data_IF_312878320339
#
_entry.id   IF_312878320339
#
_cell.length_a   1.000
_cell.length_b   1.000
_cell.length_c   1.000
_cell.angle_alpha   90.00
_cell.angle_beta   90.00
_cell.angle_gamma   90.00
#
_symmetry.space_group_name_H-M   'P 1'
#
loop_
_entity.id
_entity.type
_entity.pdbx_description
1 polymer ?
#
# COMPACT_ATOMS: atom_id res chain seq x y z
N UNK A 1 0.50 -43.03 5.54
CA UNK A 1 -0.46 -43.99 5.07
C UNK A 1 -1.47 -43.83 5.67
N UNK A 2 -2.81 -43.23 4.91
CA UNK A 2 -2.82 -43.31 3.39
C UNK A 2 -3.83 -42.53 2.74
N UNK A 3 -3.59 -42.64 1.70
CA UNK A 3 -4.00 -41.80 0.46
C UNK A 3 -5.83 -42.08 0.55
N UNK A 4 -6.59 -41.19 0.34
CA UNK A 4 -7.74 -41.46 -0.92
C UNK A 4 -8.25 -40.42 -2.01
N UNK A 5 -7.78 -41.62 -3.10
CA UNK A 5 -8.29 -40.33 -4.50
C UNK A 5 -10.34 -40.47 -4.31
N UNK A 6 -10.56 -39.47 -4.90
CA UNK A 6 -11.93 -39.74 -5.71
C UNK A 6 -12.17 -39.32 -6.61
N UNK A 7 -12.56 -39.78 -7.83
CA UNK A 7 -12.96 -39.22 -9.32
C UNK A 7 -14.01 -38.39 -9.88
N UNK A 8 -13.72 -37.84 -10.72
CA UNK A 8 -14.70 -37.51 -11.65
C UNK A 8 -16.22 -37.47 -11.76
N UNK A 9 -17.20 -37.46 -11.88
CA UNK A 9 -18.51 -37.97 -13.22
C UNK A 9 -18.99 -37.04 -13.62
N UNK A 10 -18.75 -36.64 -15.35
CA UNK A 10 -19.24 -35.68 -16.54
C UNK A 10 -20.41 -36.66 -16.42
N UNK A 11 -21.37 -35.36 -16.64
CA UNK A 11 -23.17 -35.81 -17.25
C UNK A 11 -22.87 -35.23 -18.64
N UNK A 12 -22.90 -36.09 -19.68
CA UNK A 12 -23.56 -35.70 -21.09
C UNK A 12 -25.00 -35.39 -21.55
N UNK A 13 -25.65 -34.50 -21.88
CA UNK A 13 -26.73 -34.54 -21.99
C UNK A 13 -26.96 -34.45 -23.56
N UNK A 14 -27.54 -35.41 -24.12
CA UNK A 14 -27.38 -35.45 -25.35
C UNK A 14 -29.15 -34.50 -26.09
N UNK A 15 -29.02 -34.10 -27.33
CA UNK A 15 -29.92 -33.11 -27.86
C UNK A 15 -30.77 -33.98 -28.83
N UNK A 16 -31.85 -34.67 -28.45
CA UNK A 16 -32.80 -35.08 -29.22
C UNK A 16 -33.53 -34.37 -30.39
N UNK A 17 -33.77 -34.86 -31.74
CA UNK A 17 -33.92 -33.84 -32.80
C UNK A 17 -35.52 -34.51 -32.81
N UNK A 18 -36.46 -33.81 -33.35
CA UNK A 18 -37.36 -34.37 -33.56
C UNK A 18 -37.77 -33.36 -34.57
N UNK A 19 -38.28 -34.16 -35.96
CA UNK A 19 -38.56 -33.96 -37.32
C UNK A 19 -40.61 -34.49 -37.32
N UNK A 20 -40.85 -33.17 -37.49
CA UNK A 20 -42.52 -33.87 -37.83
C UNK A 20 -43.25 -33.12 -39.44
N UNK A 21 -42.75 -33.97 -40.73
CA UNK A 21 -43.67 -33.78 -41.47
C UNK A 21 -45.34 -33.44 -40.92
N UNK A 22 -45.80 -32.70 -41.93
CA UNK A 22 -46.83 -32.48 -42.42
C UNK A 22 -47.58 -31.59 -43.76
N UNK A 23 -48.07 -32.41 -44.63
CA UNK A 23 -48.93 -32.21 -45.63
C UNK A 23 -49.66 -31.82 -45.59
N UNK A 24 -49.62 -30.92 -46.88
CA UNK A 24 -50.40 -29.28 -47.15
C UNK A 24 -52.14 -29.91 -48.03
N UNK A 25 -52.68 -28.92 -47.80
CA UNK A 25 -53.72 -28.48 -48.63
C UNK A 25 -54.00 -26.88 -49.22
N UNK A 26 -54.21 -27.10 -50.70
CA UNK A 26 -54.51 -26.31 -51.59
C UNK A 26 -56.00 -25.40 -50.88
N UNK A 27 -55.66 -23.98 -50.92
CA UNK A 27 -56.96 -22.91 -51.35
C UNK A 27 -57.00 -21.69 -51.54
N UNK A 28 -57.47 -21.41 -52.80
CA UNK A 28 -57.13 -20.66 -53.92
C UNK A 28 -57.80 -19.44 -53.08
N UNK A 29 -57.29 -17.80 -52.86
CA UNK A 29 -58.60 -16.90 -52.92
C UNK A 29 -57.34 -15.83 -53.20
N UNK A 30 -57.43 -15.33 -54.16
CA UNK A 30 -57.05 -13.96 -54.44
C UNK A 30 -57.78 -12.51 -53.60
N UNK A 31 -56.10 -12.51 -53.26
CA UNK A 31 -56.83 -10.78 -52.43
C UNK A 31 -55.39 -9.57 -53.26
N UNK A 32 -56.30 -8.39 -53.64
CA UNK A 32 -54.96 -7.33 -54.35
C UNK A 32 -54.29 -7.22 -53.35
N UNK A 33 -52.63 -7.18 -54.19
CA UNK A 33 -51.80 -6.96 -53.48
C UNK A 33 -51.72 -5.27 -54.10
N UNK A 34 -52.10 -4.62 -52.72
CA UNK A 34 -51.30 -2.97 -52.73
C UNK A 34 -49.97 -2.99 -52.47
N UNK A 35 -49.05 -2.68 -52.57
CA UNK A 35 -47.57 -2.51 -53.13
C UNK A 35 -47.46 -1.49 -51.63
N UNK A 36 -47.22 -1.91 -50.72
CA UNK A 36 -46.51 -1.17 -49.60
C UNK A 36 -44.81 -0.66 -50.33
N UNK A 37 -44.62 0.46 -50.65
CA UNK A 37 -43.38 0.77 -50.62
C UNK A 37 -42.58 0.56 -49.49
N UNK A 38 -41.69 -0.16 -49.34
CA UNK A 38 -41.00 0.04 -48.45
C UNK A 38 -39.74 1.20 -47.97
N UNK A 39 -39.95 1.86 -47.67
CA UNK A 39 -38.76 3.02 -47.26
C UNK A 39 -37.67 2.69 -47.13
N UNK A 40 -36.82 1.99 -47.82
CA UNK A 40 -35.29 1.54 -47.92
C UNK A 40 -34.46 2.63 -47.20
N UNK A 41 -34.95 2.65 -45.68
CA UNK A 41 -33.80 3.75 -44.74
C UNK A 41 -32.10 3.68 -45.16
N UNK A 42 -31.64 4.69 -46.39
CA UNK A 42 -30.50 5.14 -46.35
C UNK A 42 -29.91 5.20 -45.20
N UNK A 43 -28.81 4.19 -45.03
CA UNK A 43 -28.23 4.55 -43.68
C UNK A 43 -26.91 4.99 -44.19
N UNK A 44 -26.61 6.36 -43.76
CA UNK A 44 -25.72 7.32 -44.26
C UNK A 44 -24.54 6.35 -43.64
N UNK A 45 -23.55 5.84 -44.88
CA UNK A 45 -22.52 5.36 -44.11
C UNK A 45 -21.17 6.34 -44.19
N UNK A 46 -20.80 6.34 -42.99
CA UNK A 46 -19.83 7.57 -42.93
C UNK A 46 -18.96 7.58 -43.98
N UNK A 47 -17.97 8.68 -44.44
CA UNK A 47 -17.17 8.66 -45.45
C UNK A 47 -15.61 7.65 -44.84
N UNK A 48 -15.03 7.42 -45.52
CA UNK A 48 -13.88 6.46 -44.86
C UNK A 48 -12.83 7.53 -44.17
N UNK A 49 -13.09 8.53 -44.89
CA UNK A 49 -11.63 9.30 -44.34
C UNK A 49 -11.95 10.05 -42.71
N UNK A 50 -13.46 10.61 -42.68
CA UNK A 50 -13.87 11.28 -41.65
C UNK A 50 -14.05 9.87 -40.27
N UNK A 51 -14.26 8.22 -40.54
CA UNK A 51 -13.79 7.52 -39.81
C UNK A 51 -12.20 7.07 -39.63
N UNK A 52 -11.11 7.22 -40.32
CA UNK A 52 -10.20 7.46 -39.81
C UNK A 52 -9.64 8.09 -39.01
N UNK A 53 -9.74 9.95 -39.61
CA UNK A 53 -10.12 10.90 -38.35
C UNK A 53 -10.53 10.41 -37.15
N UNK A 54 -11.84 10.13 -37.35
CA UNK A 54 -12.52 10.02 -35.58
C UNK A 54 -11.52 8.74 -35.13
N UNK A 55 -11.13 7.53 -35.78
CA UNK A 55 -10.42 6.39 -34.80
C UNK A 55 -9.17 6.85 -34.65
N UNK A 56 -8.34 7.99 -35.00
CA UNK A 56 -6.38 8.62 -34.84
C UNK A 56 -7.88 9.48 -33.51
N UNK A 57 -8.64 10.05 -33.57
CA UNK A 57 -8.72 10.68 -32.29
C UNK A 57 -8.94 10.18 -31.12
N UNK A 58 -9.54 9.37 -31.33
CA UNK A 58 -10.01 7.97 -30.39
C UNK A 58 -8.77 7.58 -29.44
N UNK A 59 -7.96 7.53 -30.52
CA UNK A 59 -6.27 6.69 -30.07
C UNK A 59 -5.62 7.56 -29.30
N UNK A 60 -5.72 8.57 -29.97
CA UNK A 60 -4.83 10.17 -29.25
C UNK A 60 -5.59 10.48 -27.97
N UNK A 61 -6.68 10.40 -27.72
CA UNK A 61 -7.48 10.69 -26.54
C UNK A 61 -6.99 9.53 -25.47
N UNK A 62 -7.40 8.17 -26.00
CA UNK A 62 -7.10 7.23 -24.92
C UNK A 62 -5.32 6.97 -24.76
N UNK A 63 -4.60 7.38 -25.63
CA UNK A 63 -2.98 7.82 -25.17
C UNK A 63 -3.00 9.01 -24.37
N UNK A 64 -3.34 9.81 -24.32
CA UNK A 64 -3.18 10.73 -23.65
C UNK A 64 -3.69 10.12 -21.96
N UNK A 65 -5.15 9.78 -21.89
CA UNK A 65 -5.98 9.57 -20.99
C UNK A 65 -5.05 8.16 -19.70
N UNK A 66 -4.44 6.94 -21.04
CA UNK A 66 -3.47 6.22 -20.82
C UNK A 66 -2.27 7.15 -19.98
N UNK A 67 -1.40 8.01 -20.75
CA UNK A 67 -0.51 8.20 -19.91
C UNK A 67 -0.76 9.08 -18.62
N UNK A 68 -1.89 9.81 -18.52
CA UNK A 68 -2.38 11.00 -17.03
C UNK A 68 -2.23 9.71 -16.07
N UNK A 69 -3.37 8.67 -16.57
CA UNK A 69 -3.71 7.73 -15.23
C UNK A 69 -2.69 6.75 -14.89
N UNK A 70 -1.59 5.50 -16.21
CA UNK A 70 -0.71 4.60 -15.86
C UNK A 70 0.52 4.92 -15.41
N UNK A 71 0.49 5.88 -16.80
CA UNK A 71 2.46 6.43 -16.68
C UNK A 71 2.43 7.75 -15.59
N UNK A 72 1.92 8.63 -16.18
CA UNK A 72 2.26 9.96 -15.16
C UNK A 72 2.34 9.50 -13.60
N UNK A 73 1.45 8.76 -12.44
CA UNK A 73 1.77 8.27 -11.58
C UNK A 73 2.86 7.45 -10.88
N UNK A 74 3.75 6.74 -11.91
CA UNK A 74 4.61 6.12 -11.91
C UNK A 74 5.97 6.75 -12.77
N UNK A 75 5.60 7.99 -13.68
CA UNK A 75 7.27 8.73 -14.01
C UNK A 75 8.13 9.04 -12.82
N UNK A 76 7.45 9.02 -11.60
CA UNK A 76 8.63 9.55 -10.27
C UNK A 76 8.94 8.76 -10.14
N UNK A 77 8.76 7.35 -10.03
CA UNK A 77 9.68 5.96 -9.87
C UNK A 77 11.15 6.52 -10.92
N UNK A 78 11.04 6.92 -12.11
CA UNK A 78 11.72 6.81 -13.02
C UNK A 78 12.57 8.49 -12.99
N UNK A 79 12.67 9.55 -12.04
CA UNK A 79 13.38 10.52 -12.15
C UNK A 79 14.84 9.96 -11.29
N UNK A 80 15.75 10.83 -12.45
CA UNK A 80 17.19 10.51 -12.23
C UNK A 80 17.36 11.00 -10.79
N UNK A 81 17.88 10.27 -9.85
CA UNK A 81 18.69 10.39 -8.57
C UNK A 81 19.60 11.69 -8.95
N UNK A 82 19.43 12.73 -8.42
CA UNK A 82 20.38 13.69 -8.72
C UNK A 82 21.65 13.72 -6.80
N UNK A 83 20.73 13.14 -6.23
CA UNK A 83 21.79 12.29 -5.28
C UNK A 83 22.17 11.40 -4.97
N UNK A 84 23.00 10.65 -3.51
CA UNK A 84 23.93 9.59 -3.64
C UNK A 84 22.68 8.50 -3.97
N UNK A 85 23.38 7.89 -4.61
CA UNK A 85 22.87 6.45 -4.80
C UNK A 85 23.38 5.10 -3.88
N UNK A 86 23.46 5.37 -2.50
CA UNK A 86 24.46 4.42 -1.50
C UNK A 86 22.95 3.68 -1.25
N UNK A 87 23.35 2.35 -0.44
CA UNK A 87 22.05 1.83 -0.01
C UNK A 87 21.28 1.32 -0.99
N UNK A 88 21.80 1.64 -2.70
CA UNK A 88 20.49 1.25 -3.22
C UNK A 88 19.21 1.69 -3.52
N UNK A 89 18.87 3.30 -2.87
CA UNK A 89 18.17 4.29 -2.80
C UNK A 89 18.77 5.73 -2.95
N UNK A 90 18.18 6.60 -3.88
CA UNK A 90 18.51 7.84 -4.10
C UNK A 90 18.05 8.92 -2.22
N UNK A 91 19.49 9.31 -1.74
CA UNK A 91 19.73 10.28 -0.66
C UNK A 91 19.67 11.85 -1.16
N UNK A 92 18.36 12.50 -0.32
CA UNK A 92 18.45 13.85 -1.42
C UNK A 92 19.48 14.41 -0.42
N UNK A 93 20.19 15.44 -1.20
CA UNK A 93 21.76 16.60 -0.96
C UNK A 93 20.46 17.00 0.45
N UNK A 94 21.86 17.49 1.29
CA UNK A 94 21.32 18.79 2.43
C UNK A 94 21.09 18.13 3.58
N UNK A 95 20.99 16.39 4.09
CA UNK A 95 21.07 16.04 5.37
C UNK A 95 22.02 15.36 5.28
N UNK A 96 22.49 15.88 6.72
CA UNK A 96 23.60 15.15 7.46
C UNK A 96 23.19 13.97 8.48
N UNK A 97 22.06 13.59 8.45
CA UNK A 97 21.97 12.25 9.87
C UNK A 97 21.44 11.76 9.25
N UNK A 98 21.63 10.17 9.04
CA UNK A 98 20.57 9.36 8.11
C UNK A 98 20.45 8.15 9.28
N UNK A 99 19.68 7.99 9.04
CA UNK A 99 19.37 5.99 9.74
C UNK A 99 18.51 5.04 8.91
N UNK A 100 18.25 3.84 9.36
CA UNK A 100 17.30 2.67 8.92
C UNK A 100 16.33 2.64 9.70
N UNK A 101 15.30 1.74 9.38
CA UNK A 101 14.48 1.15 10.11
C UNK A 101 14.52 -0.69 10.00
N UNK A 102 14.01 -1.22 10.59
CA UNK A 102 14.66 -2.91 10.63
C UNK A 102 13.73 -3.42 11.35
N UNK A 103 12.93 -4.91 10.79
CA UNK A 103 12.04 -5.71 11.37
C UNK A 103 13.05 -7.25 11.15
N UNK A 104 12.16 -8.02 11.76
CA UNK A 104 12.53 -9.82 11.44
C UNK A 104 12.57 -9.78 9.70
N UNK A 105 11.79 -8.89 8.72
CA UNK A 105 11.86 -9.39 7.54
C UNK A 105 13.24 -8.85 6.75
N UNK A 106 14.12 -8.21 7.14
CA UNK A 106 15.57 -8.26 7.30
C UNK A 106 16.62 -8.77 7.40
N UNK A 107 15.74 -9.96 8.02
CA UNK A 107 16.51 -11.18 8.48
C UNK A 107 17.90 -10.46 9.46
N UNK A 108 19.16 -11.92 9.31
CA UNK A 108 20.42 -11.42 10.07
C UNK A 108 21.06 -10.43 9.56
N UNK A 109 20.90 -9.23 10.61
CA UNK A 109 22.07 -8.11 10.01
C UNK A 109 23.49 -8.55 10.14
N UNK A 110 23.84 -8.10 9.48
CA UNK A 110 25.96 -7.92 9.44
C UNK A 110 26.14 -6.52 10.11
N UNK A 111 26.25 -6.40 11.38
CA UNK A 111 26.95 -4.89 12.05
C UNK A 111 27.94 -4.76 11.62
N UNK A 112 29.05 -5.43 11.19
CA UNK A 112 30.37 -5.03 11.12
C UNK A 112 30.42 -4.55 9.42
N UNK A 113 29.59 -4.80 8.78
CA UNK A 113 29.45 -4.15 7.50
C UNK A 113 28.40 -2.95 7.45
N UNK A 114 27.50 -2.46 8.43
CA UNK A 114 26.75 -1.69 8.45
C UNK A 114 27.89 -0.57 8.91
N UNK A 115 28.69 -0.31 9.74
CA UNK A 115 29.32 -0.03 10.49
C UNK A 115 30.72 0.46 9.89
N UNK A 116 31.13 -0.23 8.83
CA UNK A 116 31.92 -0.02 7.98
C UNK A 116 31.41 1.13 7.09
N UNK A 117 29.93 1.33 6.74
CA UNK A 117 29.49 2.69 6.23
C UNK A 117 29.55 3.76 6.94
N UNK A 118 30.33 4.21 8.10
CA UNK A 118 30.58 5.43 8.81
C UNK A 118 30.86 5.94 8.20
N UNK A 119 31.94 5.54 7.17
CA UNK A 119 33.28 5.89 6.50
C UNK A 119 32.52 6.57 5.19
N UNK A 120 31.31 6.33 4.76
CA UNK A 120 31.06 6.55 3.19
C UNK A 120 30.37 8.12 3.44
N UNK A 121 29.72 8.73 2.28
CA UNK A 121 29.65 10.07 2.53
C UNK A 121 28.08 10.43 2.48
N UNK A 122 27.37 9.38 3.11
CA UNK A 122 26.43 8.58 3.98
C UNK A 122 26.17 7.90 5.18
N UNK A 123 26.79 8.46 6.14
CA UNK A 123 27.06 7.39 7.14
C UNK A 123 25.68 7.32 8.07
N UNK A 124 25.18 5.84 8.34
CA UNK A 124 24.53 5.51 9.07
C UNK A 124 24.76 6.06 10.96
N UNK A 125 24.25 6.69 11.20
CA UNK A 125 23.83 7.31 12.37
C UNK A 125 22.74 6.40 13.47
N UNK A 126 21.86 6.41 12.93
CA UNK A 126 20.60 5.67 13.79
C UNK A 126 19.95 3.94 13.49
N UNK A 127 18.99 3.74 13.78
CA UNK A 127 18.82 2.32 13.59
C UNK A 127 17.50 2.02 14.76
N UNK A 128 16.49 2.08 14.08
CA UNK A 128 15.02 2.33 14.59
C UNK A 128 14.80 0.75 14.25
N UNK A 129 13.63 -0.24 15.36
CA UNK A 129 13.92 -1.59 14.85
C UNK A 129 12.35 -2.36 15.56
N UNK A 130 11.53 -2.63 14.52
CA UNK A 130 10.33 -3.47 15.14
C UNK A 130 10.63 -3.84 16.21
N UNK A 131 9.35 -3.62 17.63
CA UNK A 131 10.01 -4.00 18.80
C UNK A 131 8.73 -5.12 18.87
N UNK A 132 7.43 -4.66 18.61
CA UNK A 132 6.15 -5.22 18.89
C UNK A 132 5.29 -5.11 17.92
N UNK A 133 4.00 -5.39 17.73
CA UNK A 133 3.18 -5.13 17.15
C UNK A 133 1.78 -5.67 17.49
N UNK A 134 0.68 -5.34 17.85
CA UNK A 134 -0.70 -5.35 18.35
C UNK A 134 -0.58 -5.76 19.60
N UNK A 135 -1.12 -6.52 20.28
CA UNK A 135 -1.24 -6.58 21.80
C UNK A 135 -0.58 -7.52 22.00
N UNK A 136 0.12 -8.91 21.31
CA UNK A 136 1.16 -9.70 22.11
C UNK A 136 2.04 -10.08 20.76
N UNK A 137 2.11 -9.93 20.01
CA UNK A 137 3.38 -10.27 18.89
C UNK A 137 4.80 -9.22 18.85
N UNK A 138 5.60 -9.91 19.29
CA UNK A 138 7.05 -9.12 19.45
C UNK A 138 7.26 -9.85 18.33
N UNK A 139 8.33 -8.75 17.77
CA UNK A 139 9.37 -9.75 16.76
C UNK A 139 10.34 -9.75 17.53
N UNK A 140 10.68 -11.19 16.45
CA UNK A 140 11.75 -12.50 16.59
C UNK A 140 13.01 -11.78 16.61
N UNK A 141 13.48 -10.85 16.37
CA UNK A 141 14.94 -10.08 15.98
C UNK A 141 14.70 -9.28 17.05
N UNK A 142 13.98 -8.85 17.70
CA UNK A 142 14.11 -7.89 18.34
C UNK A 142 14.97 -6.91 19.12
N UNK A 143 15.64 -8.08 19.73
CA UNK A 143 16.56 -8.24 21.42
C UNK A 143 17.56 -7.79 20.62
N UNK A 144 18.01 -9.10 19.84
CA UNK A 144 19.32 -9.17 19.46
C UNK A 144 19.72 -7.97 18.63
N UNK A 145 19.00 -7.24 17.86
CA UNK A 145 19.08 -6.20 17.32
C UNK A 145 19.31 -5.22 17.68
N UNK A 146 18.47 -4.90 19.09
CA UNK A 146 18.87 -4.09 20.04
C UNK A 146 19.64 -3.55 20.89
N UNK A 147 19.96 -5.03 21.28
CA UNK A 147 21.58 -5.33 21.99
C UNK A 147 22.84 -4.89 20.81
N UNK A 148 22.70 -5.15 19.46
CA UNK A 148 23.92 -5.26 18.42
C UNK A 148 23.91 -4.02 18.17
N UNK A 149 22.59 -3.21 18.05
CA UNK A 149 23.07 -1.66 17.27
C UNK A 149 24.00 -1.29 18.32
N UNK A 150 23.18 -0.95 19.81
CA UNK A 150 23.93 -0.60 20.65
C UNK A 150 25.54 -0.53 21.03
N UNK A 151 25.99 -1.97 20.57
CA UNK A 151 27.45 -2.79 21.17
C UNK A 151 28.40 -2.32 19.54
N UNK A 152 27.30 -1.98 18.56
CA UNK A 152 28.62 -1.18 17.37
C UNK A 152 27.98 0.25 17.03
N UNK A 153 27.74 1.02 18.06
CA UNK A 153 27.86 2.38 18.45
C UNK A 153 27.23 2.93 17.38
N UNK A 154 25.44 2.57 17.20
CA UNK A 154 24.44 2.88 16.55
C UNK A 154 23.63 3.59 17.82
N UNK A 155 22.78 4.96 17.55
CA UNK A 155 21.98 5.12 17.97
C UNK A 155 20.53 4.47 17.92
N UNK A 156 20.06 3.85 19.07
CA UNK A 156 18.76 3.05 18.81
C UNK A 156 17.20 3.51 19.01
N UNK A 157 16.32 3.04 18.63
CA UNK A 157 15.03 2.99 18.81
C UNK A 157 14.36 2.10 18.66
N UNK A 158 12.87 2.40 19.05
CA UNK A 158 11.94 1.19 19.15
C UNK A 158 10.89 1.43 18.49
N UNK A 159 10.23 0.73 17.29
CA UNK A 159 8.88 1.03 17.21
C UNK A 159 7.93 0.05 17.49
N UNK A 160 6.54 0.18 17.36
CA UNK A 160 5.73 -0.53 17.20
C UNK A 160 4.82 -0.50 16.73
N UNK A 161 4.32 -1.11 15.96
CA UNK A 161 3.38 -1.65 14.81
C UNK A 161 1.40 -1.41 15.67
N UNK A 162 0.75 -0.40 15.05
CA UNK A 162 -0.11 -0.45 15.71
C UNK A 162 -1.91 -0.87 14.85
N UNK A 163 -2.31 -1.62 15.57
CA UNK A 163 -3.48 -2.64 14.87
C UNK A 163 -4.36 -2.18 15.85
N UNK A 164 -5.01 -1.60 14.84
CA UNK A 164 -6.47 -0.86 15.67
C UNK A 164 -7.50 -1.94 16.19
N UNK A 165 -7.96 -2.69 15.86
CA UNK A 165 -8.55 -3.70 16.13
C UNK A 165 -7.78 -4.03 17.85
N UNK A 166 -7.13 -4.01 17.85
CA UNK A 166 -6.96 -4.53 19.39
C UNK A 166 -6.61 -2.77 20.29
N UNK A 167 -7.04 -3.40 21.48
CA UNK A 167 -7.25 -2.01 22.82
C UNK A 167 -5.65 -1.48 22.75
N UNK A 168 -5.86 -0.01 22.56
CA UNK A 168 -4.69 0.87 22.84
C UNK A 168 -3.73 0.81 23.84
N UNK A 169 -4.67 0.23 25.04
CA UNK A 169 -3.44 0.34 26.06
C UNK A 169 -2.61 -1.08 26.54
N UNK A 170 -3.71 -2.19 25.86
CA UNK A 170 -2.98 -3.12 25.75
C UNK A 170 -1.52 -3.24 24.97
N UNK A 171 -1.69 -2.63 23.65
CA UNK A 171 -0.92 -2.62 22.83
C UNK A 171 0.70 -1.62 23.85
N UNK A 172 -0.02 -0.52 24.20
CA UNK A 172 1.03 0.57 24.86
C UNK A 172 1.68 -0.59 25.88
N UNK A 173 1.29 -1.37 26.64
CA UNK A 173 1.51 -1.73 27.56
C UNK A 173 2.63 -2.53 27.08
N UNK A 174 2.28 -3.67 26.67
CA UNK A 174 3.11 -5.01 25.50
C UNK A 174 4.40 -4.33 25.21
N UNK A 175 4.25 -3.10 24.47
CA UNK A 175 5.56 -2.24 23.93
C UNK A 175 6.00 -1.71 25.10
N UNK A 176 5.95 -1.27 25.97
CA UNK A 176 6.61 -0.51 27.25
C UNK A 176 6.83 -2.33 28.39
N UNK A 177 6.36 -3.29 28.20
CA UNK A 177 7.09 -4.30 28.59
C UNK A 177 8.13 -4.92 27.66
N UNK A 178 7.86 -5.03 27.06
CA UNK A 178 8.87 -5.12 25.85
C UNK A 178 10.34 -4.25 25.86
N UNK A 179 10.34 -3.06 25.87
CA UNK A 179 10.90 -2.31 25.15
C UNK A 179 11.51 -1.88 26.20
N UNK A 180 12.98 -1.52 26.66
CA UNK A 180 13.76 -1.15 27.81
C UNK A 180 14.66 0.21 27.30
N UNK A 181 14.25 1.06 26.98
CA UNK A 181 15.03 2.90 26.74
C UNK A 181 16.11 3.20 28.00
N UNK A 182 16.96 3.36 27.66
CA UNK A 182 17.81 4.29 29.04
C UNK A 182 18.23 5.35 28.29
N UNK A 183 19.08 6.18 28.77
CA UNK A 183 20.07 7.60 28.19
C UNK A 183 20.69 7.37 26.98
N UNK A 184 20.07 8.32 26.09
CA UNK A 184 21.02 8.04 25.03
C UNK A 184 20.26 7.44 23.67
N UNK A 185 18.95 6.57 24.03
CA UNK A 185 18.47 5.91 22.96
C UNK A 185 17.32 6.74 22.36
N UNK A 186 16.10 6.50 21.51
CA UNK A 186 15.63 7.34 20.43
C UNK A 186 14.00 7.39 21.66
N UNK A 187 13.60 8.47 20.99
CA UNK A 187 12.19 8.18 21.20
C UNK A 187 11.56 7.33 21.44
N UNK A 188 10.27 6.56 21.39
CA UNK A 188 9.77 5.63 21.29
C UNK A 188 8.95 5.82 19.50
N UNK A 189 8.55 5.12 18.74
CA UNK A 189 7.67 5.62 17.91
C UNK A 189 6.67 4.25 17.81
N UNK A 190 5.47 5.20 17.26
CA UNK A 190 3.90 4.57 17.28
C UNK A 190 3.94 4.80 15.27
N UNK A 191 3.88 3.28 14.92
CA UNK A 191 3.78 3.39 13.76
C UNK A 191 2.46 3.18 13.46
N UNK A 192 1.61 3.99 12.31
CA UNK A 192 -0.05 3.99 12.10
C UNK A 192 0.28 3.85 10.71
N UNK A 193 -0.24 3.45 10.14
CA UNK A 193 -0.25 2.66 8.73
C UNK A 193 -1.78 2.53 8.16
N UNK A 194 -2.81 1.55 8.98
CA UNK A 194 -3.83 1.17 8.77
C UNK A 194 -5.15 1.67 9.64
N UNK A 195 -6.11 1.71 8.93
CA UNK A 195 -7.14 1.90 10.12
C UNK A 195 -8.18 1.02 10.38
N UNK A 196 -7.89 0.29 10.11
CA UNK A 196 -8.57 -1.74 11.03
C UNK A 196 -10.14 -1.46 10.76
N UNK A 197 -10.99 -0.34 9.32
CA UNK A 197 -12.34 -0.42 9.54
C UNK A 197 -12.79 0.35 10.66
N UNK A 198 -12.09 1.17 11.25
CA UNK A 198 -12.38 2.05 12.60
C UNK A 198 -12.79 3.59 12.12
N UNK A 199 -13.75 4.30 12.29
CA UNK A 199 -14.22 5.69 12.08
C UNK A 199 -13.33 6.24 12.81
N UNK A 200 -12.76 7.28 12.01
CA UNK A 200 -11.77 8.03 12.01
C UNK A 200 -11.25 8.72 13.80
N UNK A 201 -12.62 9.12 14.22
CA UNK A 201 -12.70 9.30 15.95
C UNK A 201 -12.13 8.42 16.78
N UNK A 202 -12.93 7.13 16.54
CA UNK A 202 -12.22 6.25 17.26
C UNK A 202 -10.96 5.68 16.93
N UNK A 203 -10.32 5.83 15.96
CA UNK A 203 -8.62 5.67 15.21
C UNK A 203 -7.94 7.23 16.17
N UNK A 204 -8.39 7.92 16.06
CA UNK A 204 -7.85 9.14 16.77
C UNK A 204 -7.46 8.89 18.23
N UNK A 205 -8.67 8.72 18.79
CA UNK A 205 -8.76 8.64 20.24
C UNK A 205 -8.13 7.19 20.72
N UNK A 206 -8.31 5.91 20.25
CA UNK A 206 -6.87 4.74 20.59
C UNK A 206 -5.55 5.20 20.07
N UNK A 207 -5.05 5.99 18.94
CA UNK A 207 -3.72 6.49 18.94
C UNK A 207 -3.45 6.94 20.10
N UNK A 208 -4.17 8.16 20.61
CA UNK A 208 -4.04 9.05 21.33
C UNK A 208 -3.78 8.29 22.55
N UNK A 209 -4.41 7.72 23.65
CA UNK A 209 -4.64 7.17 24.16
C UNK A 209 -3.17 5.98 24.42
N UNK A 210 -2.82 5.36 23.46
CA UNK A 210 -1.22 5.09 23.45
C UNK A 210 -0.34 5.47 23.71
N UNK A 211 -0.42 6.82 22.75
CA UNK A 211 0.68 8.00 23.07
C UNK A 211 0.46 8.26 24.36
N UNK A 212 -0.17 8.65 25.20
CA UNK A 212 -0.07 9.18 26.45
C UNK A 212 0.36 8.35 27.48
N UNK A 213 -0.04 7.25 27.08
CA UNK A 213 0.37 5.66 27.79
C UNK A 213 1.51 5.80 28.39
N UNK A 214 2.43 5.79 26.84
CA UNK A 214 3.67 5.49 26.44
C UNK A 214 4.58 7.03 26.81
N UNK A 215 4.23 7.57 26.43
CA UNK A 215 4.44 9.77 27.08
C UNK A 215 4.73 9.30 28.79
N UNK A 216 3.25 8.88 29.08
CA UNK A 216 3.53 8.80 30.87
C UNK A 216 4.95 8.12 31.42
N UNK A 217 5.16 6.83 30.96
CA UNK A 217 6.33 6.03 31.01
C UNK A 217 7.48 6.49 31.08
N UNK A 218 7.67 6.78 29.27
CA UNK A 218 9.08 6.82 29.14
C UNK A 218 9.55 8.46 29.78
N UNK A 219 8.52 9.46 29.65
CA UNK A 219 8.77 10.99 30.38
C UNK A 219 9.31 11.75 28.67
N UNK A 220 9.08 10.85 27.94
CA UNK A 220 8.78 11.75 26.81
C UNK A 220 7.96 11.36 25.38
N UNK A 221 7.81 12.32 24.55
CA UNK A 221 7.17 12.46 23.50
C UNK A 221 7.31 11.24 22.42
N UNK A 222 6.11 10.62 22.02
CA UNK A 222 6.65 9.55 21.24
C UNK A 222 6.64 9.94 19.90
N UNK A 223 7.16 9.37 19.02
CA UNK A 223 7.42 9.84 17.29
C UNK A 223 6.10 9.35 16.43
N UNK A 224 5.46 9.63 16.34
CA UNK A 224 4.17 8.85 15.34
C UNK A 224 4.70 9.04 13.76
N UNK A 225 4.78 7.94 13.55
CA UNK A 225 5.51 7.49 11.87
C UNK A 225 4.06 6.46 11.05
N UNK A 226 4.23 7.45 9.65
CA UNK A 226 2.88 7.20 9.21
C UNK A 226 3.21 7.96 8.02
N UNK A 227 2.61 7.38 6.50
CA UNK A 227 2.75 8.41 5.53
C UNK A 227 1.75 9.27 5.57
N UNK A 228 2.13 10.41 4.49
CA UNK A 228 1.52 12.40 4.53
C UNK A 228 0.06 11.89 4.37
N UNK A 229 -0.56 10.93 3.37
CA UNK A 229 -1.83 10.54 3.06
C UNK A 229 -2.42 10.05 4.18
N UNK A 230 -1.79 9.04 5.27
CA UNK A 230 -2.43 8.89 6.11
C UNK A 230 -2.61 10.14 7.15
N UNK A 231 -1.47 10.52 7.51
CA UNK A 231 -1.49 12.05 8.88
C UNK A 231 -2.21 12.76 8.01
N UNK A 232 -3.12 13.78 6.69
CA UNK A 232 -3.57 14.58 6.13
C UNK A 232 -4.97 13.85 5.96
N UNK A 233 -5.58 12.59 6.26
CA UNK A 233 -6.45 11.78 5.94
C UNK A 233 -7.44 11.72 7.56
N UNK A 234 -6.52 10.70 8.04
CA UNK A 234 -6.35 10.47 9.84
C UNK A 234 -6.41 11.16 11.13
N UNK A 235 -5.12 11.87 10.78
CA UNK A 235 -4.34 12.23 12.17
C UNK A 235 -4.45 14.08 11.40
N UNK A 236 -5.34 14.55 11.58
CA UNK A 236 -5.62 15.91 11.29
C UNK A 236 -6.32 16.87 12.04
N UNK A 237 -6.22 15.94 13.45
CA UNK A 237 -7.16 16.55 14.88
C UNK A 237 -5.71 17.24 15.23
N UNK A 238 -5.82 18.75 15.76
CA UNK A 238 -4.58 19.38 16.38
C UNK A 238 -4.21 18.55 17.42
N UNK A 239 -4.55 17.77 18.68
CA UNK A 239 -4.39 17.00 19.49
C UNK A 239 -2.74 16.48 19.22
N UNK A 240 -2.84 16.04 17.68
CA UNK A 240 -1.49 15.18 17.34
C UNK A 240 -0.17 16.24 16.79
N UNK A 241 -0.61 17.64 17.37
CA UNK A 241 0.41 18.61 16.67
C UNK A 241 1.17 18.83 17.80
N UNK A 242 1.17 18.02 19.07
CA UNK A 242 2.18 18.34 19.74
C UNK A 242 3.23 16.84 20.02
N UNK A 243 3.06 16.12 18.78
CA UNK A 243 4.17 14.74 18.60
C UNK A 243 4.98 15.29 17.35
N UNK A 244 5.91 14.98 17.60
CA UNK A 244 7.23 14.83 16.50
C UNK A 244 6.28 13.88 15.22
N UNK A 245 6.67 14.24 14.07
CA UNK A 245 6.40 12.84 13.09
C UNK A 245 7.55 12.47 11.92
N UNK A 246 7.14 11.29 11.88
CA UNK A 246 8.42 10.58 11.01
C UNK A 246 7.32 10.12 9.82
N UNK A 247 7.54 11.35 8.80
CA UNK A 247 6.50 11.30 7.50
C UNK A 247 6.98 10.13 6.09
N UNK A 248 6.61 9.33 6.19
CA UNK A 248 6.61 7.97 4.74
C UNK A 248 6.22 9.16 3.88
N UNK A 249 6.94 9.14 3.21
CA UNK A 249 6.76 9.95 1.56
C UNK A 249 7.33 9.40 0.37
N UNK A 250 7.41 8.40 0.06
CA UNK A 250 8.05 7.60 -1.04
C UNK A 250 8.03 8.73 -2.46
N UNK A 251 9.02 8.88 -3.09
CA UNK A 251 8.67 9.42 -4.44
C UNK A 251 8.47 11.21 -4.55
N UNK A 252 8.74 11.84 -3.75
CA UNK A 252 8.72 13.22 -3.14
C UNK A 252 9.97 13.55 -2.54
N UNK A 253 10.57 15.16 -3.31
CA UNK A 253 11.58 15.13 -2.74
C UNK A 253 11.69 16.09 -1.03
N UNK A 254 10.56 16.18 -0.87
CA UNK A 254 9.67 17.72 0.23
C UNK A 254 8.15 17.02 0.47
N UNK A 255 7.54 17.31 1.65
CA UNK A 255 6.35 17.46 1.97
C UNK A 255 5.87 19.00 2.19
N UNK A 256 5.39 19.23 1.22
CA UNK A 256 4.21 20.19 1.22
C UNK A 256 3.20 20.45 1.44
#
# INVERSE_FOLDING_TARGET
>A
MPQRNNPMSAVQKKRTVSTTKRKGTTSSSKTSRTSKKEQVKHRTVMPTWLRNILAVIIVGCFSVAFYYFFIRPYAYRWKPCHGLKEYGVCIPDGYDIHGIDISHYQGKIDWKKLLQNKETATPLHFVFMKATEGGDHNDTTFEANFANARNHGFIRGAYHFYIPSTDALKQADFFIRTVKLVSGDLPPVLDVEVTGRKEKKELQQGIKRWLDRVESHYGVKPILYTSYKFKTRYLDDSIFNAYPYWIAHYYVDSVK
#
